data_IF_873505131193
#
_entry.id   IF_873505131193
#
_cell.length_a   1.000
_cell.length_b   1.000
_cell.length_c   1.000
_cell.angle_alpha   90.00
_cell.angle_beta   90.00
_cell.angle_gamma   90.00
#
_symmetry.space_group_name_H-M   'P 1'
#
loop_
_entity.id
_entity.type
_entity.pdbx_description
1 polymer ?
#
# COMPACT_ATOMS: atom_id res chain seq x y z
N UNK A 1 -24.47 -66.30 23.59
CA UNK A 1 -23.65 -65.07 23.20
C UNK A 1 -24.67 -63.96 22.21
N UNK A 2 -24.74 -63.06 23.26
CA UNK A 2 -25.94 -61.83 23.20
C UNK A 2 -25.07 -60.58 22.45
N UNK A 3 -25.49 -60.34 21.48
CA UNK A 3 -24.91 -58.72 20.81
C UNK A 3 -25.91 -57.75 21.09
N UNK A 4 -25.13 -56.62 21.88
CA UNK A 4 -25.88 -55.21 21.70
C UNK A 4 -25.57 -54.55 20.90
N UNK A 5 -26.77 -53.36 20.52
CA UNK A 5 -27.25 -52.92 19.84
C UNK A 5 -26.13 -51.37 19.83
N UNK A 6 -25.78 -51.12 19.35
CA UNK A 6 -24.77 -49.79 18.64
C UNK A 6 -25.64 -48.41 18.93
N UNK A 7 -25.59 -47.63 19.63
CA UNK A 7 -26.61 -46.65 19.68
C UNK A 7 -26.07 -45.32 19.28
N UNK A 8 -26.02 -44.79 18.01
CA UNK A 8 -26.09 -43.47 17.28
C UNK A 8 -26.36 -42.20 17.53
N UNK A 9 -26.15 -41.14 18.36
CA UNK A 9 -26.14 -40.16 19.07
C UNK A 9 -26.22 -39.13 17.71
N UNK A 10 -26.83 -38.99 17.29
CA UNK A 10 -26.66 -37.50 16.30
C UNK A 10 -26.47 -35.98 17.01
N UNK A 11 -25.15 -35.70 16.39
CA UNK A 11 -25.32 -34.14 17.25
C UNK A 11 -25.86 -32.88 16.38
N UNK A 12 -26.32 -32.32 17.45
CA UNK A 12 -26.73 -31.17 16.37
C UNK A 12 -26.21 -30.09 15.39
N UNK A 13 -26.57 -29.97 14.20
CA UNK A 13 -25.87 -28.99 13.61
C UNK A 13 -25.86 -27.56 14.07
N UNK A 14 -24.78 -26.92 14.39
CA UNK A 14 -24.99 -25.95 14.81
C UNK A 14 -24.66 -24.86 13.77
N UNK A 15 -26.00 -24.01 13.39
CA UNK A 15 -26.47 -23.13 12.79
C UNK A 15 -25.36 -21.77 12.91
N UNK A 16 -24.42 -21.35 12.45
CA UNK A 16 -23.95 -20.37 12.29
C UNK A 16 -24.33 -18.99 11.78
N UNK A 17 -24.74 -18.72 12.60
CA UNK A 17 -25.62 -17.39 11.96
C UNK A 17 -24.68 -16.06 11.41
N UNK A 18 -24.38 -15.76 9.90
CA UNK A 18 -23.74 -14.65 9.31
C UNK A 18 -23.71 -13.41 10.16
N UNK A 19 -22.31 -12.56 10.58
CA UNK A 19 -22.72 -11.98 11.06
C UNK A 19 -23.20 -10.66 10.26
N UNK A 20 -24.47 -10.05 10.55
CA UNK A 20 -25.08 -8.97 10.09
C UNK A 20 -24.24 -7.90 9.91
N UNK A 21 -24.24 -7.70 8.14
CA UNK A 21 -23.17 -6.83 8.47
C UNK A 21 -23.74 -5.28 8.10
N UNK A 22 -23.67 -4.55 9.51
CA UNK A 22 -23.73 -2.97 9.27
C UNK A 22 -23.59 -2.46 8.65
N UNK A 23 -24.62 -1.80 7.80
CA UNK A 23 -24.47 -1.04 6.57
C UNK A 23 -23.73 0.12 7.53
N UNK A 24 -22.80 0.66 7.46
CA UNK A 24 -21.67 1.93 7.53
C UNK A 24 -22.41 3.27 7.02
N UNK A 25 -23.33 4.08 6.90
CA UNK A 25 -23.98 4.90 6.61
C UNK A 25 -22.32 5.59 6.13
N UNK A 26 -22.36 5.70 5.09
CA UNK A 26 -21.65 6.20 3.98
C UNK A 26 -21.92 8.09 4.22
N UNK A 27 -21.13 9.02 4.88
CA UNK A 27 -20.80 10.25 4.81
C UNK A 27 -21.06 10.92 3.65
N UNK A 28 -21.89 11.35 3.38
CA UNK A 28 -21.66 12.23 1.76
C UNK A 28 -20.91 12.49 1.43
N UNK A 29 -18.98 12.50 1.14
CA UNK A 29 -18.32 13.40 0.36
C UNK A 29 -18.37 12.63 -0.83
N UNK A 30 -18.22 12.96 -1.85
CA UNK A 30 -17.83 12.07 -3.20
C UNK A 30 -17.01 11.45 -3.06
N UNK A 31 -17.45 9.88 -3.73
CA UNK A 31 -16.66 8.58 -3.48
C UNK A 31 -15.45 8.85 -4.53
N UNK A 32 -14.33 8.80 -4.21
CA UNK A 32 -13.44 9.42 -5.16
C UNK A 32 -13.17 8.11 -6.24
N UNK A 33 -13.81 7.09 -6.23
CA UNK A 33 -13.74 6.15 -6.78
C UNK A 33 -15.13 4.89 -6.97
N UNK A 34 -15.00 3.95 -7.85
CA UNK A 34 -15.98 2.92 -8.04
C UNK A 34 -16.00 1.69 -6.91
N UNK A 35 -14.65 1.82 -6.49
CA UNK A 35 -14.65 0.53 -5.67
C UNK A 35 -13.39 -0.70 -6.38
N UNK A 36 -13.57 -0.69 -7.59
CA UNK A 36 -12.80 -0.78 -8.33
C UNK A 36 -11.56 -1.67 -8.25
N UNK A 37 -10.66 -0.89 -7.66
CA UNK A 37 -9.08 -1.24 -7.18
C UNK A 37 -9.43 -1.74 -5.48
N UNK A 38 -10.25 -1.89 -5.16
CA UNK A 38 -10.73 -2.50 -4.09
C UNK A 38 -10.93 -1.24 -2.75
N UNK A 39 -11.59 -1.77 -1.98
CA UNK A 39 -12.20 -1.21 -0.57
C UNK A 39 -10.59 -1.71 0.42
N UNK A 40 -10.55 0.00 1.49
CA UNK A 40 -9.74 0.11 2.99
C UNK A 40 -11.41 0.44 3.74
N UNK A 41 -11.05 -0.67 5.01
CA UNK A 41 -12.40 -0.20 5.76
C UNK A 41 -11.00 0.56 6.93
N UNK A 42 -11.46 2.12 7.61
CA UNK A 42 -10.59 2.47 8.52
C UNK A 42 -12.21 2.90 9.93
N UNK A 43 -11.48 2.49 10.92
CA UNK A 43 -13.02 2.26 12.04
C UNK A 43 -12.92 4.22 12.08
N UNK A 44 -14.26 4.06 12.93
CA UNK A 44 -14.79 5.21 13.20
C UNK A 44 -13.47 5.89 14.25
N UNK A 45 -13.33 7.20 14.01
CA UNK A 45 -11.63 8.15 14.67
C UNK A 45 -10.28 7.50 14.84
N UNK A 46 -10.10 6.37 13.72
CA UNK A 46 -9.01 5.98 13.48
C UNK A 46 -8.37 6.54 12.38
N UNK A 47 -7.21 7.39 12.09
CA UNK A 47 -6.19 7.71 10.85
C UNK A 47 -6.45 6.62 9.91
N UNK A 48 -6.18 6.96 8.49
CA UNK A 48 -5.88 6.46 7.50
C UNK A 48 -4.40 6.18 7.35
N UNK A 49 -3.70 4.89 7.65
CA UNK A 49 -2.35 5.01 7.56
C UNK A 49 -1.45 4.78 5.96
N UNK A 50 -0.83 5.91 5.83
CA UNK A 50 0.28 6.08 4.87
C UNK A 50 1.48 5.69 5.51
N UNK A 51 2.51 5.68 4.85
CA UNK A 51 4.14 5.71 4.96
C UNK A 51 4.57 6.43 3.81
N UNK A 52 5.68 6.72 4.20
CA UNK A 52 6.60 7.84 3.22
C UNK A 52 8.26 6.85 3.26
N UNK A 53 8.70 6.74 1.97
CA UNK A 53 9.74 5.18 1.48
C UNK A 53 10.87 6.21 0.86
N UNK A 54 11.38 6.85 1.32
CA UNK A 54 12.73 7.40 0.72
C UNK A 54 13.99 7.27 1.07
N UNK A 55 15.05 8.02 0.01
CA UNK A 55 16.06 7.96 0.94
C UNK A 55 16.56 8.75 1.72
N UNK A 56 16.64 8.86 3.00
CA UNK A 56 16.68 9.68 3.87
C UNK A 56 17.65 9.94 4.88
N UNK A 57 18.79 9.04 4.21
CA UNK A 57 20.15 9.42 5.01
C UNK A 57 21.57 9.29 3.63
N UNK A 58 22.91 9.24 4.41
CA UNK A 58 23.51 9.41 3.45
C UNK A 58 23.90 10.74 2.04
N UNK A 59 24.69 10.04 1.29
CA UNK A 59 24.96 11.35 0.02
C UNK A 59 23.77 11.79 -0.72
N UNK A 60 22.70 10.70 -0.78
CA UNK A 60 21.94 10.76 -1.52
C UNK A 60 20.34 11.77 -0.78
N UNK A 61 20.38 12.19 0.48
CA UNK A 61 19.18 12.58 1.51
C UNK A 61 18.42 13.39 0.97
N UNK A 62 19.49 14.11 0.23
CA UNK A 62 18.97 15.57 -0.49
C UNK A 62 18.17 15.10 -1.21
N UNK A 63 17.76 13.63 -1.94
CA UNK A 63 16.60 13.74 -2.90
C UNK A 63 15.18 13.19 -1.81
N UNK A 64 15.49 12.30 -0.99
CA UNK A 64 14.71 12.11 -0.43
C UNK A 64 13.92 12.97 0.96
N UNK A 65 14.67 13.93 1.61
CA UNK A 65 14.25 14.69 2.55
C UNK A 65 13.24 15.46 2.13
N UNK A 66 13.87 16.11 0.71
CA UNK A 66 12.39 16.98 0.40
C UNK A 66 11.25 16.74 0.29
N UNK A 67 11.07 15.41 -0.68
CA UNK A 67 10.21 14.18 -0.91
C UNK A 67 8.97 14.26 0.05
N UNK A 68 9.87 13.50 1.25
CA UNK A 68 8.92 12.78 2.66
C UNK A 68 8.12 14.32 2.78
N UNK A 69 8.88 15.67 3.14
CA UNK A 69 8.16 16.59 3.33
C UNK A 69 7.09 17.05 2.40
N UNK A 70 7.42 17.07 1.37
CA UNK A 70 5.76 16.90 0.14
C UNK A 70 5.11 16.45 0.69
N UNK A 71 5.13 14.77 1.11
CA UNK A 71 4.04 14.01 1.52
C UNK A 71 4.06 14.80 2.89
N UNK A 72 4.00 15.33 3.96
CA UNK A 72 3.51 15.47 4.77
C UNK A 72 2.72 16.86 4.65
N UNK A 73 3.11 17.47 3.70
CA UNK A 73 2.71 19.25 3.49
C UNK A 73 1.35 18.70 2.76
N UNK A 74 0.98 18.12 2.20
CA UNK A 74 0.01 17.51 0.90
C UNK A 74 -0.95 16.48 1.73
N UNK A 75 -0.25 15.87 2.97
CA UNK A 75 -1.54 15.77 4.36
C UNK A 75 -2.01 16.64 4.86
N UNK A 76 -1.09 17.75 5.44
CA UNK A 76 -1.62 18.93 5.72
C UNK A 76 -2.35 19.78 5.04
N UNK A 77 -1.99 19.88 3.76
CA UNK A 77 -3.08 21.36 2.79
C UNK A 77 -4.34 20.46 2.37
N UNK A 78 -4.32 18.82 2.06
CA UNK A 78 -5.49 18.30 1.83
C UNK A 78 -6.41 17.78 3.15
N UNK A 79 -6.03 17.79 4.23
CA UNK A 79 -6.47 17.47 5.23
C UNK A 79 -7.31 16.17 5.18
N UNK A 80 -8.41 16.20 6.09
CA UNK A 80 -8.94 14.84 6.60
C UNK A 80 -10.01 14.17 5.38
N UNK A 81 -10.21 12.84 4.92
CA UNK A 81 -10.28 12.14 4.28
C UNK A 81 -11.12 11.33 4.31
N UNK A 82 -13.18 11.50 3.85
CA UNK A 82 -13.92 10.71 4.38
C UNK A 82 -14.20 11.19 5.79
N UNK A 83 -13.86 12.08 6.42
CA UNK A 83 -13.64 12.48 8.06
C UNK A 83 -12.54 11.83 8.81
N UNK A 84 -11.54 11.03 8.04
CA UNK A 84 -10.77 10.83 8.72
C UNK A 84 -9.51 11.46 8.42
N UNK A 85 -8.49 11.46 9.71
CA UNK A 85 -7.57 12.34 9.35
C UNK A 85 -6.25 11.07 8.41
N UNK A 86 -4.98 11.65 7.98
CA UNK A 86 -3.97 10.65 7.45
C UNK A 86 -3.12 10.87 7.93
N UNK A 87 -1.99 9.73 8.45
CA UNK A 87 -1.09 9.56 9.62
C UNK A 87 0.29 9.05 8.57
N UNK A 88 1.48 9.85 7.88
CA UNK A 88 1.82 9.63 7.53
C UNK A 88 3.05 8.24 8.25
N UNK A 89 3.29 8.68 9.57
CA UNK A 89 3.82 6.95 10.72
C UNK A 89 5.43 7.92 10.36
N UNK A 90 6.25 6.76 10.66
CA UNK A 90 7.46 7.32 10.66
C UNK A 90 8.11 7.31 9.02
N UNK A 91 9.14 7.82 9.12
CA UNK A 91 9.66 7.74 7.89
C UNK A 91 10.81 6.46 7.61
N UNK A 92 10.66 5.84 6.86
CA UNK A 92 11.56 4.98 6.16
C UNK A 92 12.70 5.36 5.32
N UNK A 93 13.40 4.56 5.42
CA UNK A 93 15.03 4.71 4.58
C UNK A 93 14.71 3.68 3.44
N UNK A 94 14.96 4.44 2.21
CA UNK A 94 15.56 3.40 1.29
C UNK A 94 16.65 3.33 0.80
N UNK A 95 17.90 4.18 1.50
CA UNK A 95 19.42 3.89 1.26
C UNK A 95 19.72 3.86 -0.35
N UNK A 96 19.02 4.28 -1.15
CA UNK A 96 18.88 4.31 -2.27
C UNK A 96 19.13 3.23 -2.74
N UNK A 97 18.76 2.01 -2.35
CA UNK A 97 19.42 0.56 -2.66
C UNK A 97 18.46 -0.84 -2.75
N UNK A 98 18.61 -1.58 -3.55
CA UNK A 98 17.78 -2.75 -3.37
C UNK A 98 17.53 -3.52 -2.21
N UNK A 99 18.58 -3.54 -1.26
CA UNK A 99 18.62 -4.21 -0.16
C UNK A 99 17.59 -3.07 0.89
N UNK A 100 17.85 -1.92 1.03
CA UNK A 100 17.26 -0.71 1.67
C UNK A 100 15.45 -0.43 1.15
N UNK A 101 15.47 -0.82 0.06
CA UNK A 101 14.34 -1.01 -0.75
C UNK A 101 13.44 -2.16 -0.12
N UNK A 102 13.97 -3.11 0.14
CA UNK A 102 13.49 -5.09 0.34
C UNK A 102 13.26 -4.64 2.09
N UNK A 103 14.37 -4.15 2.28
CA UNK A 103 14.14 -4.09 4.40
C UNK A 103 13.22 -2.93 4.73
N UNK A 104 13.11 -1.78 4.07
CA UNK A 104 12.01 -0.95 4.70
C UNK A 104 10.67 -1.43 4.13
N UNK A 105 10.23 -1.84 2.92
CA UNK A 105 8.88 -2.45 2.53
C UNK A 105 8.76 -3.59 3.14
N UNK A 106 9.52 -4.77 3.49
CA UNK A 106 9.08 -5.49 5.20
C UNK A 106 9.15 -5.30 6.19
N UNK A 107 9.82 -4.24 6.62
CA UNK A 107 9.13 -3.41 7.87
C UNK A 107 7.55 -2.72 7.27
N UNK A 108 7.27 -2.25 6.29
CA UNK A 108 5.97 -1.47 6.12
C UNK A 108 4.62 -2.71 5.67
N UNK A 109 4.98 -3.76 4.84
CA UNK A 109 3.74 -4.28 5.07
C UNK A 109 3.64 -5.43 6.02
N UNK A 110 4.48 -5.47 7.46
CA UNK A 110 3.69 -5.93 8.81
C UNK A 110 3.51 -5.26 9.59
N UNK A 111 2.99 -4.58 8.79
CA UNK A 111 1.59 -2.83 9.76
C UNK A 111 0.65 -3.21 8.55
N UNK A 112 -0.28 -4.06 8.74
CA UNK A 112 -1.56 -4.56 8.12
C UNK A 112 -2.41 -3.02 8.01
N UNK A 113 -2.25 -2.09 9.11
CA UNK A 113 -3.35 -0.70 8.82
C UNK A 113 -2.42 0.06 7.84
N UNK A 114 -1.91 -0.07 7.05
CA UNK A 114 -1.25 0.78 6.03
C UNK A 114 -1.51 0.45 4.73
N UNK A 115 -2.19 1.74 4.31
CA UNK A 115 -2.85 1.07 2.80
C UNK A 115 -2.21 1.96 2.07
N UNK A 116 -1.22 2.88 1.83
CA UNK A 116 -0.15 2.72 0.33
C UNK A 116 0.99 3.83 1.12
N UNK A 117 1.97 3.75 -0.19
CA UNK A 117 3.47 4.34 0.26
C UNK A 117 3.28 5.09 -0.59
N UNK A 118 4.27 6.27 -0.43
CA UNK A 118 4.98 7.55 -1.16
C UNK A 118 6.18 7.06 -0.97
N UNK A 119 7.00 7.27 -2.49
CA UNK A 119 8.30 6.44 -2.50
C UNK A 119 9.01 5.14 -3.72
N UNK A 120 9.40 4.90 -4.08
CA UNK A 120 10.82 5.19 -3.28
C UNK A 120 12.13 6.44 -4.39
N UNK A 121 12.82 7.21 -3.52
CA UNK A 121 13.63 8.05 -4.13
C UNK A 121 14.38 7.28 -5.74
N UNK A 122 14.68 5.96 -5.29
CA UNK A 122 16.13 5.56 -6.34
C UNK A 122 14.87 4.14 -7.04
N UNK A 123 14.68 3.79 -8.46
CA UNK A 123 14.64 2.94 -9.30
C UNK A 123 15.40 2.03 -8.54
N UNK A 124 16.47 1.47 -8.37
CA UNK A 124 16.70 0.33 -7.80
C UNK A 124 16.26 0.11 -6.42
N UNK A 125 15.56 0.55 -5.52
CA UNK A 125 14.88 0.39 -4.55
C UNK A 125 13.75 0.11 -4.82
N UNK A 126 12.65 0.78 -5.85
CA UNK A 126 11.64 0.42 -6.04
C UNK A 126 11.58 -1.21 -6.93
N UNK A 127 12.50 -1.31 -7.55
CA UNK A 127 12.53 -2.86 -7.97
C UNK A 127 12.23 -3.59 -6.79
N UNK A 128 12.33 -3.57 -5.89
CA UNK A 128 12.74 -4.93 -4.69
C UNK A 128 11.31 -4.34 -3.72
N UNK A 129 11.51 -3.22 -3.52
CA UNK A 129 9.76 -2.71 -2.13
C UNK A 129 8.61 -3.07 -3.10
N UNK A 130 8.90 -2.99 -4.70
CA UNK A 130 7.33 -2.40 -5.00
C UNK A 130 6.42 -4.05 -5.22
N UNK A 131 7.16 -5.05 -5.37
CA UNK A 131 6.45 -6.26 -4.96
C UNK A 131 6.30 -7.00 -3.86
N UNK A 132 7.01 -6.48 -2.99
CA UNK A 132 6.20 -6.74 -1.92
C UNK A 132 5.33 -5.84 -1.15
N UNK A 133 5.33 -4.41 -1.31
CA UNK A 133 4.17 -3.63 -1.09
C UNK A 133 2.90 -4.11 -1.67
N UNK A 134 3.25 -3.92 -3.05
CA UNK A 134 1.36 -4.05 -3.95
C UNK A 134 1.30 -5.53 -3.80
N UNK A 135 1.79 -6.40 -3.47
CA UNK A 135 1.62 -7.82 -3.06
C UNK A 135 0.97 -8.07 -2.17
N UNK A 136 1.34 -7.13 -0.86
CA UNK A 136 0.31 -7.10 0.49
C UNK A 136 -0.91 -6.10 0.39
N UNK A 137 -1.61 -5.86 -1.16
CA UNK A 137 -2.76 -5.21 -1.57
C UNK A 137 -2.55 -3.66 -1.55
N UNK A 138 -1.67 -3.29 -1.12
CA UNK A 138 -0.93 -1.61 -0.77
C UNK A 138 -1.10 -0.96 -2.05
N UNK A 139 -0.79 0.41 -2.17
CA UNK A 139 -0.56 1.14 -3.53
C UNK A 139 0.59 2.04 -3.37
N UNK A 140 1.52 1.91 -4.15
CA UNK A 140 3.07 2.20 -4.20
C UNK A 140 3.03 3.09 -5.14
N UNK A 141 3.21 4.65 -4.79
CA UNK A 141 3.41 6.20 -5.90
C UNK A 141 4.78 6.51 -5.56
N UNK A 142 5.01 6.47 -6.46
CA UNK A 142 7.02 7.25 -6.69
C UNK A 142 6.74 8.87 -7.52
N UNK A 143 7.55 9.60 -6.79
CA UNK A 143 7.30 11.07 -7.40
C UNK A 143 8.50 11.45 -8.11
N UNK A 144 9.81 10.20 -8.17
CA UNK A 144 11.47 10.14 -8.54
C UNK A 144 11.95 8.90 -9.58
N UNK A 145 10.87 8.50 -9.31
CA UNK A 145 11.80 6.61 -10.16
C UNK A 145 11.32 6.77 -11.60
N UNK A 146 12.60 6.63 -12.40
CA UNK A 146 12.28 6.93 -13.64
C UNK A 146 12.69 6.10 -14.99
N UNK A 147 13.24 4.46 -13.86
CA UNK A 147 13.43 3.60 -15.22
C UNK A 147 12.07 2.96 -15.63
N UNK A 148 12.16 2.63 -17.06
CA UNK A 148 11.29 2.10 -17.49
C UNK A 148 10.63 1.07 -17.35
N UNK A 149 11.62 0.39 -16.47
CA UNK A 149 11.48 -1.47 -16.31
C UNK A 149 10.67 -1.56 -15.23
N UNK A 150 9.25 -0.50 -14.33
CA UNK A 150 9.35 -0.37 -13.69
C UNK A 150 7.80 0.07 -14.06
N UNK A 151 7.49 0.12 -15.31
CA UNK A 151 6.22 0.47 -15.56
C UNK A 151 5.95 -0.43 -16.81
N UNK A 152 6.54 0.50 -17.87
CA UNK A 152 6.31 0.46 -19.49
C UNK A 152 7.24 0.94 -20.20
N UNK A 153 7.60 0.27 -21.66
CA UNK A 153 8.38 1.30 -22.77
C UNK A 153 7.35 2.37 -23.43
N UNK A 154 7.83 2.56 -24.69
CA UNK A 154 7.14 4.08 -25.30
C UNK A 154 6.09 2.91 -26.17
N UNK A 155 5.67 1.80 -26.29
CA UNK A 155 4.95 0.86 -27.32
C UNK A 155 3.92 0.47 -26.07
N UNK A 156 4.34 0.97 -24.51
CA UNK A 156 2.69 0.01 -23.74
C UNK A 156 3.46 -1.30 -22.95
N UNK A 157 4.29 -1.81 -23.76
CA UNK A 157 4.69 -2.68 -23.10
C UNK A 157 5.39 -2.95 -21.96
N UNK A 158 4.53 -3.82 -20.31
CA UNK A 158 4.85 -3.78 -19.68
C UNK A 158 6.57 -4.15 -19.31
N UNK A 159 7.11 -3.37 -18.27
CA UNK A 159 8.62 -3.27 -17.97
C UNK A 159 8.80 -4.98 -17.21
N UNK A 160 9.88 -5.55 -17.17
CA UNK A 160 10.53 -6.30 -16.79
C UNK A 160 10.21 -6.55 -14.97
N UNK A 161 10.26 -5.52 -14.48
CA UNK A 161 9.90 -5.27 -13.05
C UNK A 161 8.57 -4.44 -12.75
N UNK A 162 7.70 -4.38 -13.61
CA UNK A 162 6.00 -3.82 -13.53
C UNK A 162 5.57 -4.65 -12.40
N UNK A 163 5.09 -3.94 -11.27
CA UNK A 163 3.92 -5.10 -10.13
C UNK A 163 2.93 -4.09 -10.50
N UNK A 164 1.55 -4.75 -10.22
CA UNK A 164 0.73 -3.95 -10.24
C UNK A 164 -0.05 -3.18 -9.11
N UNK A 165 -0.41 -1.98 -8.67
CA UNK A 165 -0.35 -1.34 -7.75
C UNK A 165 0.80 -0.40 -7.82
N UNK A 166 1.33 -0.03 -8.86
CA UNK A 166 2.90 0.48 -8.35
C UNK A 166 2.56 1.70 -9.57
N UNK A 167 2.53 3.05 -9.45
CA UNK A 167 2.76 3.72 -9.83
C UNK A 167 3.18 5.24 -9.96
N UNK A 168 3.68 5.92 -10.92
CA UNK A 168 4.53 6.84 -10.74
C UNK A 168 3.91 8.21 -11.44
N UNK A 169 4.53 9.68 -10.90
CA UNK A 169 4.18 10.92 -10.99
C UNK A 169 5.13 11.43 -11.91
N UNK A 170 6.61 10.89 -12.06
CA UNK A 170 7.96 11.37 -12.78
C UNK A 170 7.51 10.85 -13.83
N UNK A 171 7.93 11.39 -14.71
CA UNK A 171 7.61 10.52 -16.72
C UNK A 171 9.20 9.37 -16.37
N UNK A 172 9.12 8.75 -17.47
CA UNK A 172 10.09 7.71 -17.39
C UNK A 172 11.32 8.18 -18.46
N UNK A 173 12.64 7.51 -18.54
CA UNK A 173 13.92 8.06 -18.70
C UNK A 173 13.81 7.95 -20.61
N UNK A 174 12.51 7.29 -20.84
CA UNK A 174 12.62 7.11 -22.44
C UNK A 174 11.84 8.60 -23.04
N UNK A 175 11.54 9.22 -22.35
CA UNK A 175 11.34 10.81 -22.85
C UNK A 175 12.31 11.68 -22.16
N UNK A 176 13.18 11.17 -22.23
CA UNK A 176 14.31 12.19 -21.17
C UNK A 176 15.15 12.70 -22.84
N UNK A 177 15.10 11.72 -23.76
CA UNK A 177 16.18 12.34 -25.07
C UNK A 177 16.11 13.04 -26.15
#
# INVERSE_FOLDING_TARGET
TTAAPAATTAAPAATTAAPATEEVASGAGDALGDGSLGTVEVAAGEDIQIRALHAISGDVAFLGIPMTRGVEMAVSDYGDIGGHGVNVGTWLDDLCSSDGGQAAAQTIVADESVVGVLGTSCSGAATAAAPLITGSGMVLVSGSNTSPALTSDLAGTAGANYSTGYYRTAHNDLYQG
#
